data_IF_578014447450
#
_entry.id   IF_578014447450
#
_cell.length_a   1.000
_cell.length_b   1.000
_cell.length_c   1.000
_cell.angle_alpha   90.00
_cell.angle_beta   90.00
_cell.angle_gamma   90.00
#
_symmetry.space_group_name_H-M   'P 1'
#
loop_
_entity.id
_entity.type
_entity.pdbx_description
1 polymer ?
#
# COMPACT_ATOMS: atom_id res chain seq x y z
N UNK A 1 -12.99 36.04 -20.59
CA UNK A 1 -12.37 34.76 -19.93
C UNK A 1 -11.21 34.82 -19.88
N UNK A 2 -9.50 34.92 -19.57
CA UNK A 2 -8.71 34.88 -19.92
C UNK A 2 -8.02 33.69 -20.38
N UNK A 3 -7.47 33.22 -21.33
CA UNK A 3 -7.32 31.87 -21.52
C UNK A 3 -5.81 31.64 -21.00
N UNK A 4 -5.14 32.68 -20.41
CA UNK A 4 -4.07 32.15 -19.28
C UNK A 4 -4.61 31.42 -17.85
N UNK A 5 -5.89 31.95 -17.55
CA UNK A 5 -6.68 31.59 -15.87
C UNK A 5 -7.20 30.33 -16.39
N UNK A 6 -7.83 29.80 -17.69
CA UNK A 6 -7.16 28.36 -17.50
C UNK A 6 -6.84 27.49 -17.63
N UNK A 7 -5.51 27.76 -18.24
CA UNK A 7 -4.00 27.06 -18.07
C UNK A 7 -3.52 27.04 -16.34
N UNK A 8 -3.61 28.00 -15.97
CA UNK A 8 -3.43 27.93 -14.66
C UNK A 8 -4.31 27.07 -13.57
N UNK A 9 -5.75 26.79 -13.89
CA UNK A 9 -6.45 25.97 -13.80
C UNK A 9 -6.33 24.67 -13.35
N UNK A 10 -6.40 24.13 -14.95
CA UNK A 10 -5.89 22.90 -15.43
C UNK A 10 -4.57 22.39 -14.55
N UNK A 11 -3.36 23.31 -14.16
CA UNK A 11 -2.39 22.95 -14.21
C UNK A 11 -2.52 22.70 -12.61
N UNK A 12 -3.05 23.27 -11.65
CA UNK A 12 -3.50 23.29 -10.10
C UNK A 12 -3.94 21.79 -9.92
N UNK A 13 -4.99 21.42 -10.61
CA UNK A 13 -5.68 19.89 -10.57
C UNK A 13 -4.98 18.98 -10.65
N UNK A 14 -3.68 18.83 -11.94
CA UNK A 14 -2.93 17.85 -12.51
C UNK A 14 -1.76 17.70 -11.07
N UNK A 15 -1.73 18.57 -10.30
CA UNK A 15 -0.53 18.39 -9.08
C UNK A 15 -1.26 17.91 -7.74
N UNK A 16 -2.63 17.36 -7.50
CA UNK A 16 -3.03 16.81 -6.71
C UNK A 16 -2.20 15.88 -6.71
N UNK A 17 -1.28 15.89 -5.17
CA UNK A 17 -0.91 14.07 -5.21
C UNK A 17 -2.17 13.11 -4.88
N UNK A 18 -2.68 12.13 -5.55
CA UNK A 18 -3.63 11.35 -5.10
C UNK A 18 -2.98 10.30 -3.87
N UNK A 19 -2.59 10.71 -2.83
CA UNK A 19 -2.14 9.95 -1.86
C UNK A 19 -3.12 9.78 -1.25
N UNK A 20 -4.19 8.68 -1.48
CA UNK A 20 -5.04 8.01 -0.65
C UNK A 20 -4.20 7.09 0.53
N UNK A 21 -3.22 7.47 0.93
CA UNK A 21 -2.55 6.36 2.16
C UNK A 21 -3.63 6.83 3.37
N UNK A 22 -4.32 5.97 3.41
CA UNK A 22 -4.65 5.45 5.05
C UNK A 22 -3.48 5.72 5.89
N UNK A 23 -3.87 6.26 6.36
CA UNK A 23 -2.30 6.84 7.49
C UNK A 23 -1.73 5.17 8.39
N UNK A 24 -1.55 4.31 7.48
CA UNK A 24 -1.02 3.38 8.68
C UNK A 24 0.31 4.82 9.23
N UNK A 25 0.03 4.26 10.66
CA UNK A 25 1.15 4.41 11.61
C UNK A 25 2.73 4.24 10.94
N UNK A 26 3.62 5.40 11.25
CA UNK A 26 5.00 5.22 10.40
C UNK A 26 5.74 4.05 10.82
N UNK A 27 5.03 2.87 11.87
CA UNK A 27 5.93 1.41 11.46
C UNK A 27 5.09 0.30 11.20
N UNK A 28 4.21 0.52 10.47
CA UNK A 28 3.33 -0.28 9.60
C UNK A 28 3.92 -0.43 8.19
N UNK A 29 4.01 -1.84 7.83
CA UNK A 29 4.45 -1.66 6.75
C UNK A 29 3.67 -2.61 5.87
N UNK A 30 3.35 -2.08 4.81
CA UNK A 30 2.29 -2.76 3.66
C UNK A 30 3.15 -4.26 3.04
N UNK A 31 2.70 -5.16 2.84
CA UNK A 31 3.31 -6.03 2.09
C UNK A 31 2.68 -6.23 0.94
N UNK A 32 3.28 -5.90 -0.56
CA UNK A 32 3.38 -6.25 -1.65
C UNK A 32 4.29 -7.53 -2.43
N UNK A 33 3.72 -8.01 -3.29
CA UNK A 33 4.06 -9.21 -3.99
C UNK A 33 4.89 -8.49 -5.56
N UNK A 34 6.51 -8.97 -6.03
CA UNK A 34 6.39 -8.87 -7.38
C UNK A 34 6.59 -9.73 -7.99
N UNK A 35 5.47 -10.18 -9.20
CA UNK A 35 5.66 -11.54 -9.81
C UNK A 35 6.39 -11.69 -10.97
N UNK A 36 7.25 -10.47 -11.56
CA UNK A 36 8.10 -10.44 -12.55
C UNK A 36 9.12 -11.33 -11.62
N UNK A 37 9.23 -11.10 -10.29
CA UNK A 37 10.56 -11.57 -10.11
C UNK A 37 10.46 -12.19 -8.52
N UNK A 38 9.12 -12.69 -8.23
CA UNK A 38 8.92 -13.43 -7.62
C UNK A 38 9.53 -13.56 -5.66
N UNK A 39 8.93 -12.15 -5.84
CA UNK A 39 9.59 -11.31 -4.55
C UNK A 39 8.57 -10.80 -3.61
N UNK A 40 8.66 -10.86 -2.34
CA UNK A 40 7.55 -10.31 -1.31
C UNK A 40 8.53 -8.90 -0.75
N UNK A 41 7.88 -8.16 -0.90
CA UNK A 41 8.66 -6.91 -0.56
C UNK A 41 7.92 -5.95 0.46
N UNK A 42 8.24 -4.84 1.32
CA UNK A 42 7.25 -3.77 1.88
C UNK A 42 7.28 -2.43 0.83
N UNK A 43 6.52 -1.27 1.39
CA UNK A 43 6.56 -0.25 0.96
C UNK A 43 6.34 0.83 2.05
N UNK A 44 7.13 1.42 2.06
CA UNK A 44 8.08 1.67 1.34
C UNK A 44 9.75 1.23 1.42
N UNK A 45 9.64 0.00 2.56
CA UNK A 45 10.89 -0.46 3.18
C UNK A 45 10.97 -1.92 2.45
N UNK A 46 12.28 -2.52 2.86
CA UNK A 46 12.91 -3.31 2.01
C UNK A 46 11.91 -5.38 1.82
N UNK A 47 12.66 -5.92 1.87
CA UNK A 47 12.18 -7.50 2.26
C UNK A 47 11.95 -7.92 3.24
N UNK A 48 10.67 -8.84 3.58
CA UNK A 48 10.73 -9.16 4.55
C UNK A 48 12.17 -10.43 4.86
N UNK A 49 12.34 -11.14 6.21
CA UNK A 49 12.98 -12.13 6.21
C UNK A 49 12.36 -13.14 5.73
N UNK A 50 10.75 -13.07 6.08
CA UNK A 50 10.09 -14.38 5.72
C UNK A 50 8.69 -14.17 5.62
N UNK A 51 8.02 -14.79 4.51
CA UNK A 51 6.37 -14.67 4.54
C UNK A 51 5.82 -16.00 4.37
N UNK A 52 5.14 -16.23 5.49
CA UNK A 52 4.43 -18.06 6.27
C UNK A 52 3.57 -17.95 4.98
N UNK A 53 3.51 -19.18 4.41
CA UNK A 53 2.06 -19.80 3.94
C UNK A 53 0.89 -19.14 3.94
N UNK A 54 0.49 -18.80 5.30
CA UNK A 54 -0.45 -18.55 6.02
C UNK A 54 -0.52 -16.67 5.20
N UNK A 55 0.44 -15.92 5.40
CA UNK A 55 0.25 -14.86 5.13
C UNK A 55 0.44 -14.49 3.49
N UNK A 56 1.13 -15.42 3.11
CA UNK A 56 0.87 -15.60 1.58
C UNK A 56 -0.84 -15.66 0.80
N UNK A 57 -1.57 -16.57 1.84
CA UNK A 57 -2.70 -16.66 1.45
C UNK A 57 -3.62 -15.72 1.81
N UNK A 58 -3.45 -15.37 3.30
CA UNK A 58 -4.29 -13.93 3.43
C UNK A 58 -3.98 -12.61 2.49
N UNK A 59 -2.27 -12.48 1.99
CA UNK A 59 -2.07 -11.47 1.11
C UNK A 59 -3.54 -11.81 -0.20
N UNK A 60 -3.16 -13.01 -1.04
CA UNK A 60 -3.74 -13.32 -2.03
C UNK A 60 -5.83 -12.88 -1.95
N UNK A 61 -5.68 -13.08 -0.70
CA UNK A 61 -7.30 -13.32 -0.21
C UNK A 61 -7.54 -11.22 -0.45
N UNK A 62 -6.40 -10.63 0.34
CA UNK A 62 -6.54 -9.15 0.82
C UNK A 62 -6.11 -8.17 -0.40
N UNK A 63 -5.48 -9.13 -1.01
CA UNK A 63 -4.24 -8.07 -2.39
C UNK A 63 -5.65 -6.89 -2.84
N UNK A 64 -6.60 -7.05 -2.95
CA UNK A 64 -7.71 -6.01 -3.58
C UNK A 64 -8.86 -5.27 -3.29
N UNK A 65 -8.35 -5.46 -1.42
CA UNK A 65 -9.26 -4.87 -0.56
C UNK A 65 -8.54 -4.25 0.67
N UNK A 66 -8.00 -4.13 0.80
CA UNK A 66 -6.65 -3.72 1.80
C UNK A 66 -5.25 -4.25 1.90
N UNK A 67 -4.96 -4.85 1.98
CA UNK A 67 -3.67 -5.86 1.54
C UNK A 67 -3.29 -6.22 3.23
N UNK A 68 -2.11 -6.73 3.05
CA UNK A 68 -1.38 -7.68 4.81
C UNK A 68 -0.58 -6.14 4.90
N UNK A 69 -0.90 -6.31 6.13
CA UNK A 69 0.34 -5.18 7.16
C UNK A 69 1.31 -5.73 8.14
N UNK A 70 2.26 -5.43 8.34
CA UNK A 70 2.91 -5.72 9.20
C UNK A 70 3.67 -4.71 10.09
N UNK A 71 3.82 -5.35 11.54
CA UNK A 71 4.51 -4.38 12.46
C UNK A 71 4.75 -5.19 13.73
N UNK A 72 4.73 -6.16 14.43
CA UNK A 72 5.16 -7.38 15.23
C UNK A 72 4.68 -8.30 14.69
N UNK A 73 3.37 -8.38 14.52
CA UNK A 73 2.71 -9.02 14.01
C UNK A 73 1.80 -8.83 12.67
N UNK A 74 1.64 -10.11 11.89
CA UNK A 74 0.57 -9.82 10.36
C UNK A 74 -0.75 -9.76 10.77
N UNK A 75 -1.25 -8.77 9.81
CA UNK A 75 -2.76 -8.20 10.05
C UNK A 75 -3.02 -7.53 8.76
N UNK A 76 -4.45 -7.86 8.18
CA UNK A 76 -5.10 -6.95 7.79
C UNK A 76 -5.38 -5.73 7.73
N UNK A 77 -4.70 -5.14 6.90
CA UNK A 77 -4.35 -3.46 6.68
C UNK A 77 -5.94 -2.73 7.18
N UNK A 78 -6.91 -3.26 6.42
CA UNK A 78 -8.28 -2.98 6.52
C UNK A 78 -8.89 -3.25 8.00
N UNK A 79 -8.76 -4.06 8.59
CA UNK A 79 -9.55 -4.55 9.76
C UNK A 79 -9.17 -4.79 10.75
N UNK A 80 -7.39 -4.83 11.10
CA UNK A 80 -5.99 -5.08 12.15
C UNK A 80 -6.59 -6.24 12.29
N UNK A 81 -7.69 -7.10 11.89
CA UNK A 81 -7.29 -8.44 12.64
C UNK A 81 -6.06 -9.32 12.23
N UNK A 82 -5.62 -9.89 13.14
CA UNK A 82 -4.48 -10.71 13.45
C UNK A 82 -4.78 -11.56 12.10
N UNK A 83 -3.30 -12.29 11.48
CA UNK A 83 -3.06 -13.55 11.01
C UNK A 83 -2.35 -14.29 11.85
N UNK A 84 -1.44 -14.11 12.50
CA UNK A 84 -0.52 -14.70 13.21
C UNK A 84 -0.50 -14.01 14.86
#
# INVERSE_FOLDING_TARGET
MNKFAIIAIALCLLLVPGSHQDALLDQVLKLDYNPTYDLWFFSPDGRPDVVSMKVQTAYEHAKNSGGVCYYKEWFYCKTGEFIE
#
